data_IF_483544656914
#
_entry.id   IF_483544656914
#
_cell.length_a   1.000
_cell.length_b   1.000
_cell.length_c   1.000
_cell.angle_alpha   90.00
_cell.angle_beta   90.00
_cell.angle_gamma   90.00
#
_symmetry.space_group_name_H-M   'P 1'
#
loop_
_entity.id
_entity.type
_entity.pdbx_description
1 polymer ?
#
# COMPACT_ATOMS: atom_id res chain seq x y z
N UNK A 1 -21.39 -10.23 25.77
CA UNK A 1 -21.00 -11.67 25.12
C UNK A 1 -20.25 -12.21 26.12
N UNK A 2 -20.32 -13.78 26.21
CA UNK A 2 -20.23 -13.94 27.09
C UNK A 2 -18.91 -15.10 26.25
N UNK A 3 -18.13 -15.51 25.34
CA UNK A 3 -17.50 -16.20 24.47
C UNK A 3 -16.21 -17.07 25.39
N UNK A 4 -16.29 -18.21 24.25
CA UNK A 4 -14.36 -18.64 24.86
C UNK A 4 -13.38 -18.87 23.40
N UNK A 5 -12.48 -18.43 23.55
CA UNK A 5 -11.83 -18.46 22.25
C UNK A 5 -10.30 -19.12 22.49
N UNK A 6 -9.98 -19.89 21.64
CA UNK A 6 -9.01 -20.80 21.93
C UNK A 6 -7.57 -20.04 21.05
N UNK A 7 -6.56 -19.30 21.61
CA UNK A 7 -5.55 -18.79 21.44
C UNK A 7 -4.30 -19.63 21.43
N UNK A 8 -3.30 -19.01 20.10
CA UNK A 8 -2.11 -19.89 19.83
C UNK A 8 -1.32 -19.44 21.22
N UNK A 9 -0.03 -20.49 21.06
CA UNK A 9 0.79 -20.46 22.75
C UNK A 9 1.02 -18.99 22.32
N UNK A 10 2.14 -18.41 21.25
CA UNK A 10 2.60 -17.15 21.11
C UNK A 10 2.01 -15.96 21.30
N UNK A 11 1.05 -16.35 20.67
CA UNK A 11 -0.55 -15.23 20.96
C UNK A 11 -0.94 -14.94 22.29
N UNK A 12 -1.12 -15.92 23.30
CA UNK A 12 -1.01 -15.88 24.50
C UNK A 12 -0.38 -15.45 25.14
N UNK A 13 1.31 -15.60 25.00
CA UNK A 13 2.22 -15.16 25.44
C UNK A 13 2.47 -13.76 25.59
N UNK A 14 2.36 -13.31 24.56
CA UNK A 14 2.57 -12.24 23.85
C UNK A 14 1.23 -11.25 24.22
N UNK A 15 0.00 -11.48 24.63
CA UNK A 15 -1.24 -11.02 25.58
C UNK A 15 -0.31 -11.04 26.88
N UNK A 16 -0.24 -11.82 27.36
CA UNK A 16 -0.07 -11.72 29.27
C UNK A 16 1.32 -10.70 29.09
N UNK A 17 2.46 -10.81 28.42
CA UNK A 17 3.23 -9.85 28.55
C UNK A 17 2.73 -7.97 28.20
N UNK A 18 2.10 -7.97 27.09
CA UNK A 18 1.16 -6.94 27.52
C UNK A 18 0.12 -6.22 28.29
N UNK A 19 -0.43 -7.85 29.07
CA UNK A 19 -1.33 -7.41 30.04
C UNK A 19 -0.04 -6.67 31.46
N UNK A 20 0.55 -7.08 31.57
CA UNK A 20 1.91 -6.63 32.51
C UNK A 20 2.19 -5.43 32.32
N UNK A 21 3.17 -5.50 31.37
CA UNK A 21 3.49 -4.04 31.02
C UNK A 21 2.46 -2.75 30.65
N UNK A 22 1.07 -3.02 30.50
CA UNK A 22 0.37 -2.02 30.80
C UNK A 22 -0.65 -2.03 31.52
N UNK A 23 -0.56 -2.69 32.65
CA UNK A 23 -1.44 -3.02 34.19
C UNK A 23 -3.10 -3.20 33.35
N UNK A 24 -3.38 -3.85 32.56
CA UNK A 24 -4.80 -3.66 31.61
C UNK A 24 -5.46 -5.38 32.06
N UNK A 25 -6.52 -5.59 32.00
CA UNK A 25 -7.12 -6.53 31.73
C UNK A 25 -7.20 -7.55 31.00
N UNK A 26 -7.05 -8.87 30.78
CA UNK A 26 -6.39 -9.94 29.51
C UNK A 26 -7.81 -9.45 28.67
N UNK A 27 -9.23 -9.16 29.65
CA UNK A 27 -10.46 -9.05 28.57
C UNK A 27 -10.30 -7.35 28.04
N UNK A 28 -9.64 -6.75 29.06
CA UNK A 28 -9.82 -5.15 28.03
C UNK A 28 -8.90 -5.17 27.43
N UNK A 29 -7.82 -5.52 27.04
CA UNK A 29 -6.44 -6.31 25.91
C UNK A 29 -6.73 -6.78 24.88
N UNK A 30 -7.58 -8.05 24.98
CA UNK A 30 -8.19 -8.74 23.96
C UNK A 30 -9.41 -7.86 22.88
N UNK A 31 -10.70 -7.55 23.45
CA UNK A 31 -11.18 -6.37 23.46
C UNK A 31 -10.46 -5.08 22.66
N UNK A 32 -9.81 -4.19 23.02
CA UNK A 32 -8.92 -3.21 22.32
C UNK A 32 -8.40 -3.93 20.89
N UNK A 33 -7.42 -4.87 21.24
CA UNK A 33 -6.50 -5.59 20.03
C UNK A 33 -7.54 -6.03 18.81
N UNK A 34 -8.99 -6.39 19.49
CA UNK A 34 -10.12 -7.14 18.10
C UNK A 34 -10.67 -5.89 17.41
N UNK A 35 -11.29 -4.83 18.02
CA UNK A 35 -11.34 -4.04 17.69
C UNK A 35 -10.47 -3.27 16.34
N UNK A 36 -9.32 -2.87 17.24
CA UNK A 36 -8.21 -2.67 16.02
C UNK A 36 -7.94 -3.36 14.52
N UNK A 37 -7.78 -4.53 14.94
CA UNK A 37 -7.54 -5.65 13.87
C UNK A 37 -8.68 -5.80 13.16
N UNK A 38 -10.01 -5.70 13.62
CA UNK A 38 -11.24 -5.73 12.54
C UNK A 38 -11.25 -4.57 11.96
N UNK A 39 -10.88 -3.21 12.62
CA UNK A 39 -10.91 -2.08 11.51
C UNK A 39 -9.98 -2.32 10.50
N UNK A 40 -8.72 -2.83 10.88
CA UNK A 40 -7.63 -2.87 9.90
C UNK A 40 -8.03 -4.29 8.86
N UNK A 41 -8.26 -4.82 8.76
CA UNK A 41 -9.10 -5.97 8.12
C UNK A 41 -9.93 -5.63 7.46
N UNK A 42 -11.08 -4.96 7.76
CA UNK A 42 -12.28 -4.36 6.70
C UNK A 42 -11.85 -3.00 6.34
N UNK A 43 -10.20 -2.30 6.11
CA UNK A 43 -9.98 -1.67 5.75
C UNK A 43 -9.37 -1.82 4.21
N UNK A 44 -9.64 -1.52 3.24
CA UNK A 44 -8.79 -2.22 2.02
C UNK A 44 -7.39 -1.29 2.07
N UNK A 45 -6.13 -2.43 2.14
CA UNK A 45 -4.92 -1.86 1.93
C UNK A 45 -4.86 -0.80 0.86
N UNK A 46 -4.38 0.54 1.58
CA UNK A 46 -3.82 1.15 0.57
C UNK A 46 -3.35 0.47 -0.87
N UNK A 47 -3.80 0.73 -1.80
CA UNK A 47 -3.13 0.65 -2.93
C UNK A 47 -1.88 1.47 -3.53
N UNK A 48 -0.97 1.77 -3.27
CA UNK A 48 0.36 2.40 -3.61
C UNK A 48 -0.02 2.62 -5.30
N UNK A 49 -0.37 3.91 -5.50
CA UNK A 49 -0.47 3.89 -7.05
C UNK A 49 0.55 3.53 -8.12
N UNK A 50 0.50 2.66 -8.86
CA UNK A 50 1.34 1.90 -9.84
C UNK A 50 2.34 2.94 -10.38
N UNK A 51 3.58 3.41 -10.46
CA UNK A 51 4.72 4.40 -10.74
C UNK A 51 5.50 3.34 -11.75
N UNK A 52 5.30 3.96 -13.04
CA UNK A 52 6.50 3.90 -13.86
C UNK A 52 7.95 4.63 -13.78
N UNK A 53 8.50 3.64 -13.98
CA UNK A 53 10.17 4.19 -13.61
C UNK A 53 10.39 5.41 -15.05
N UNK A 54 10.78 6.49 -15.12
CA UNK A 54 11.35 7.13 -16.04
C UNK A 54 12.67 7.05 -16.59
N UNK A 55 12.73 6.81 -18.42
CA UNK A 55 14.11 6.30 -18.19
C UNK A 55 14.34 8.08 -19.49
N UNK A 56 15.54 8.15 -18.99
CA UNK A 56 16.21 9.10 -20.26
C UNK A 56 16.32 8.89 -21.62
N UNK A 57 15.44 8.96 -22.43
CA UNK A 57 15.57 9.30 -24.27
C UNK A 57 16.09 10.00 -24.57
N UNK A 58 16.85 11.19 -24.20
CA UNK A 58 17.29 12.10 -24.47
C UNK A 58 16.24 13.47 -24.84
N UNK A 59 17.11 14.47 -25.97
CA UNK A 59 16.44 15.42 -26.29
C UNK A 59 15.19 15.38 -27.13
N UNK A 60 14.38 16.13 -26.91
CA UNK A 60 12.96 15.92 -27.90
C UNK A 60 13.42 16.34 -29.18
N UNK A 61 13.26 15.70 -30.33
CA UNK A 61 13.57 16.17 -31.60
C UNK A 61 12.58 17.22 -32.43
N UNK A 62 11.43 16.51 -31.73
CA UNK A 62 10.13 18.23 -32.50
C UNK A 62 10.45 18.77 -31.58
N UNK A 63 10.04 19.97 -32.38
CA UNK A 63 10.24 21.39 -32.40
C UNK A 63 9.12 21.58 -31.05
N UNK A 64 8.00 21.66 -31.92
CA UNK A 64 6.41 21.65 -31.47
C UNK A 64 5.18 20.31 -31.31
N UNK A 65 5.38 19.91 -30.27
CA UNK A 65 4.34 18.76 -29.96
C UNK A 65 2.84 19.05 -30.07
N UNK A 66 2.45 20.68 -30.29
CA UNK A 66 0.81 20.96 -30.10
C UNK A 66 0.55 21.02 -31.67
N UNK A 67 1.80 20.93 -32.78
CA UNK A 67 1.49 20.92 -33.82
C UNK A 67 1.47 19.48 -34.56
N UNK A 68 0.13 19.11 -34.77
CA UNK A 68 0.81 17.48 -35.22
C UNK A 68 0.97 16.85 -36.29
N UNK A 69 0.00 17.46 -36.69
CA UNK A 69 0.67 17.73 -38.52
C UNK A 69 1.94 17.51 -38.98
N UNK A 70 2.89 18.73 -38.29
CA UNK A 70 4.43 18.92 -38.63
C UNK A 70 4.86 17.52 -37.48
N UNK A 71 4.48 17.14 -36.44
CA UNK A 71 4.81 16.19 -35.82
C UNK A 71 4.75 14.80 -36.47
N UNK A 72 3.69 14.63 -37.05
CA UNK A 72 4.05 12.90 -37.84
C UNK A 72 4.38 13.29 -39.46
N UNK A 73 4.51 14.42 -39.80
CA UNK A 73 5.56 14.21 -41.29
C UNK A 73 7.00 13.96 -40.82
N UNK A 74 7.47 14.68 -39.81
CA UNK A 74 9.02 14.07 -38.95
C UNK A 74 8.79 13.08 -38.89
N UNK A 75 7.91 12.47 -38.34
CA UNK A 75 8.32 11.13 -37.51
C UNK A 75 8.36 9.89 -38.91
N UNK A 76 7.24 10.35 -40.22
CA UNK A 76 7.24 9.48 -40.80
C UNK A 76 8.20 9.92 -41.98
N UNK A 77 9.24 10.72 -41.77
CA UNK A 77 10.44 10.82 -42.91
C UNK A 77 11.76 10.84 -42.20
N UNK A 78 12.20 10.28 -41.18
CA UNK A 78 12.88 9.89 -40.58
C UNK A 78 13.49 8.39 -40.64
N UNK A 79 14.52 7.78 -41.08
CA UNK A 79 14.63 5.88 -40.67
C UNK A 79 15.42 6.24 -39.29
N UNK A 80 14.34 6.01 -38.54
CA UNK A 80 15.00 5.64 -36.96
C UNK A 80 16.73 4.62 -36.94
N UNK A 81 17.77 5.62 -36.63
CA UNK A 81 18.98 5.24 -36.26
C UNK A 81 19.27 5.10 -35.27
#
# INVERSE_FOLDING_TARGET
MRTTLTLDSDVATSLKRLCQERQVTMKALVNQALREGLRQLQTPAPKAPFQTDSVSVGRCLIANLDDIAEALELADDEPLR
#
